data_IF_380782716685
#
_entry.id   IF_380782716685
#
_cell.length_a   1.000
_cell.length_b   1.000
_cell.length_c   1.000
_cell.angle_alpha   90.00
_cell.angle_beta   90.00
_cell.angle_gamma   90.00
#
_symmetry.space_group_name_H-M   'P 1'
#
loop_
_entity.id
_entity.type
_entity.pdbx_description
1 polymer ?
#
# COMPACT_ATOMS: atom_id res chain seq x y z
N UNK A 1 -11.05 -7.47 -7.97
CA UNK A 1 -11.23 -6.60 -8.04
C UNK A 1 -10.40 -5.51 -8.16
N UNK A 2 -11.11 -4.39 -9.15
CA UNK A 2 -10.30 -3.53 -9.76
C UNK A 2 -9.67 -2.20 -8.32
N UNK A 3 -9.10 -1.70 -8.56
CA UNK A 3 -8.02 -1.09 -7.50
C UNK A 3 -9.42 0.24 -7.46
N UNK A 4 -9.49 -0.13 -6.31
CA UNK A 4 -10.58 0.89 -5.66
C UNK A 4 -10.46 2.30 -4.89
N UNK A 5 -9.83 3.38 -6.30
CA UNK A 5 -9.50 4.49 -6.26
C UNK A 5 -10.07 5.22 -5.02
N UNK A 6 -11.26 5.14 -4.41
CA UNK A 6 -12.38 5.73 -3.94
C UNK A 6 -11.78 4.81 -2.21
N UNK A 7 -11.65 3.69 -2.23
CA UNK A 7 -10.87 3.01 -0.68
C UNK A 7 -8.87 3.68 -0.29
N UNK A 8 -8.28 3.84 -1.62
CA UNK A 8 -7.23 4.39 -1.76
C UNK A 8 -7.07 5.73 -1.22
N UNK A 9 -7.52 6.58 -1.52
CA UNK A 9 -8.14 8.21 -1.72
C UNK A 9 -8.69 8.03 -0.60
N UNK A 10 -9.44 7.67 0.83
CA UNK A 10 -9.91 7.76 1.62
C UNK A 10 -8.40 7.67 2.48
N UNK A 11 -7.71 6.58 2.40
CA UNK A 11 -6.84 5.97 2.95
C UNK A 11 -5.28 6.74 3.03
N UNK A 12 -5.00 7.45 1.63
CA UNK A 12 -4.69 8.71 2.08
C UNK A 12 -4.79 9.75 2.50
N UNK A 13 -5.85 10.31 2.15
CA UNK A 13 -6.53 11.48 2.65
C UNK A 13 -6.43 11.49 4.19
N UNK A 14 -6.72 10.40 5.01
CA UNK A 14 -6.54 10.17 6.64
C UNK A 14 -5.32 10.02 7.28
N UNK A 15 -4.21 9.67 6.26
CA UNK A 15 -2.53 9.50 6.34
C UNK A 15 -2.40 11.03 6.34
N UNK A 16 -2.94 12.01 5.37
CA UNK A 16 -2.55 13.24 5.34
C UNK A 16 -2.82 14.02 6.07
N UNK A 17 -4.32 13.82 6.71
CA UNK A 17 -4.64 14.57 8.00
C UNK A 17 -4.19 14.76 9.36
N UNK A 18 -3.90 13.57 9.68
CA UNK A 18 -3.24 12.88 10.50
C UNK A 18 -1.36 13.67 10.67
N UNK A 19 -0.96 13.47 9.66
CA UNK A 19 0.05 14.00 9.84
C UNK A 19 -0.18 15.72 10.02
N UNK A 20 -1.14 16.58 9.10
CA UNK A 20 -1.53 17.55 9.41
C UNK A 20 -1.86 18.56 10.75
N UNK A 21 -2.77 17.23 11.07
CA UNK A 21 -3.87 17.76 12.79
C UNK A 21 -2.09 17.84 13.99
N UNK A 22 -0.88 17.52 13.63
CA UNK A 22 0.19 17.61 14.68
C UNK A 22 0.14 18.70 14.88
N UNK A 23 0.67 19.52 16.17
CA UNK A 23 1.13 20.43 15.97
C UNK A 23 2.76 20.26 15.79
N UNK A 24 3.29 21.67 15.35
CA UNK A 24 4.45 21.47 15.45
C UNK A 24 5.52 21.19 16.60
N UNK A 25 4.87 21.42 17.87
CA UNK A 25 5.75 20.67 19.06
C UNK A 25 5.67 19.35 19.23
N UNK A 26 4.56 18.64 18.88
CA UNK A 26 4.13 17.22 18.43
C UNK A 26 5.32 16.64 17.33
N UNK A 27 5.69 17.30 16.65
CA UNK A 27 6.53 16.53 16.03
C UNK A 27 8.24 16.08 16.13
N UNK A 28 8.16 16.88 16.91
CA UNK A 28 9.44 16.90 17.21
C UNK A 28 10.70 17.23 16.15
N UNK A 29 11.01 16.51 15.84
CA UNK A 29 11.95 16.23 14.31
C UNK A 29 10.86 16.62 13.04
N UNK A 30 11.14 17.62 12.28
CA UNK A 30 9.87 17.84 11.48
C UNK A 30 10.48 17.27 9.76
N UNK A 31 11.73 17.23 9.97
CA UNK A 31 12.38 16.03 8.49
C UNK A 31 11.82 14.79 8.89
N UNK A 32 12.21 14.45 10.29
CA UNK A 32 11.96 12.98 10.67
C UNK A 32 10.37 12.61 10.30
N UNK A 33 9.66 13.44 10.98
CA UNK A 33 8.33 13.27 10.62
C UNK A 33 7.39 13.23 9.15
N UNK A 34 8.19 13.96 8.42
CA UNK A 34 8.05 14.51 7.01
C UNK A 34 8.38 12.99 6.27
N UNK A 35 9.41 11.95 6.66
CA UNK A 35 10.34 11.21 6.20
C UNK A 35 9.09 10.18 7.07
N UNK A 36 8.77 10.23 7.66
CA UNK A 36 7.45 8.78 8.50
C UNK A 36 6.71 9.26 7.80
N UNK A 37 6.03 10.04 7.54
CA UNK A 37 4.69 10.37 6.50
C UNK A 37 4.61 10.17 4.91
N UNK A 38 5.72 10.16 4.43
CA UNK A 38 6.23 9.60 3.28
C UNK A 38 6.06 7.71 3.15
N UNK A 39 6.84 6.99 4.23
CA UNK A 39 6.80 5.69 4.30
C UNK A 39 5.31 5.57 5.09
N UNK A 40 4.32 5.86 5.80
CA UNK A 40 3.12 5.47 5.91
C UNK A 40 2.23 5.55 4.53
N UNK A 41 2.61 6.68 3.82
CA UNK A 41 1.83 7.26 2.09
C UNK A 41 1.92 5.32 1.49
N UNK A 42 3.32 5.20 1.05
CA UNK A 42 3.88 4.56 0.05
C UNK A 42 3.52 2.74 0.82
N UNK A 43 2.95 2.81 2.21
CA UNK A 43 2.67 1.69 2.58
C UNK A 43 0.99 1.17 2.62
N UNK A 44 -0.01 2.26 3.06
CA UNK A 44 -1.17 2.31 2.19
C UNK A 44 -1.08 2.26 1.07
N UNK A 45 -0.41 2.81 -0.09
CA UNK A 45 -0.14 2.30 -2.01
C UNK A 45 0.18 0.62 -1.86
N UNK A 46 1.49 0.08 -1.10
CA UNK A 46 2.00 -1.16 -0.97
C UNK A 46 0.66 -1.90 -0.94
N UNK A 47 0.02 -1.60 0.28
CA UNK A 47 -1.33 -2.66 1.01
C UNK A 47 -2.80 -2.67 0.16
N UNK A 48 -2.77 -1.38 -0.06
CA UNK A 48 -3.77 -1.13 -1.67
C UNK A 48 -3.51 -2.72 -2.53
N UNK A 49 -2.53 -2.04 -3.07
CA UNK A 49 -1.92 -3.50 -4.29
C UNK A 49 -1.86 -4.69 -3.72
N UNK A 50 -1.57 -5.23 -2.37
CA UNK A 50 -1.53 -6.55 -1.97
C UNK A 50 -2.98 -6.82 -1.98
N UNK A 51 -3.82 -5.94 -1.34
CA UNK A 51 -5.28 -6.59 -0.90
C UNK A 51 -5.99 -6.63 -1.81
N UNK A 52 -5.80 -5.80 -3.19
CA UNK A 52 -6.19 -5.11 -4.51
C UNK A 52 -6.11 -6.54 -5.82
N UNK A 53 -4.16 -6.83 -5.06
CA UNK A 53 -3.95 -7.42 -5.90
C UNK A 53 -4.28 -9.39 -6.15
N UNK A 54 -5.60 -9.47 -6.90
CA UNK A 54 -6.06 -10.81 -7.50
C UNK A 54 -4.96 -11.09 -8.12
N UNK A 55 -3.43 -11.79 -7.51
CA UNK A 55 -3.10 -12.49 -8.88
C UNK A 55 -4.02 -13.41 -9.98
N UNK A 56 -4.09 -12.80 -10.94
CA UNK A 56 -4.24 -13.16 -11.76
C UNK A 56 -3.42 -14.40 -12.70
N UNK A 57 -3.48 -15.42 -11.93
CA UNK A 57 -3.12 -16.60 -12.30
C UNK A 57 -3.89 -17.43 -12.69
N UNK A 58 -5.14 -16.98 -13.24
CA UNK A 58 -6.17 -17.81 -14.35
C UNK A 58 -5.39 -18.28 -15.31
N UNK A 59 -4.34 -18.24 -15.76
CA UNK A 59 -3.92 -19.19 -17.21
C UNK A 59 -3.56 -20.49 -16.56
N UNK A 60 -4.68 -21.49 -17.05
CA UNK A 60 -4.93 -22.44 -17.20
C UNK A 60 -3.56 -23.54 -17.30
N UNK A 61 -3.45 -24.88 -16.27
CA UNK A 61 -2.76 -25.64 -16.09
C UNK A 61 -1.78 -26.05 -17.14
N UNK A 62 -0.43 -26.53 -16.55
CA UNK A 62 0.25 -27.53 -16.87
C UNK A 62 1.52 -27.75 -15.65
N UNK A 63 1.37 -29.16 -14.84
CA UNK A 63 2.23 -29.56 -14.00
C UNK A 63 3.18 -30.52 -15.08
N UNK A 64 4.30 -29.58 -15.28
CA UNK A 64 5.46 -30.37 -15.97
C UNK A 64 5.81 -31.35 -15.12
N UNK A 65 5.52 -32.54 -14.78
CA UNK A 65 5.85 -33.64 -14.30
C UNK A 65 6.85 -34.65 -15.06
N UNK A 66 8.09 -34.13 -14.61
CA UNK A 66 9.13 -34.62 -15.29
C UNK A 66 9.10 -36.06 -14.78
N UNK A 67 8.76 -37.30 -15.58
CA UNK A 67 9.41 -38.19 -15.97
C UNK A 67 9.51 -38.35 -17.56
N UNK A 68 11.35 -38.87 -18.20
CA UNK A 68 11.60 -39.93 -19.05
C UNK A 68 12.27 -40.39 -18.78
N UNK A 69 12.65 -41.40 -17.79
CA UNK A 69 13.31 -43.06 -18.31
C UNK A 69 12.78 -43.98 -19.15
#
# INVERSE_FOLDING_TARGET
MPLNKDTLGTALYNAEKEFNDKAPADLGDIEAARLSFWKTMADEIIKHFKTQGVVNTTGTASAQTGAIS
#
